data_IF_782200294796
#
_entry.id   IF_782200294796
#
_cell.length_a   1.000
_cell.length_b   1.000
_cell.length_c   1.000
_cell.angle_alpha   90.00
_cell.angle_beta   90.00
_cell.angle_gamma   90.00
#
_symmetry.space_group_name_H-M   'P 1'
#
loop_
_entity.id
_entity.type
_entity.pdbx_description
1 polymer ?
#
# COMPACT_ATOMS: atom_id res chain seq x y z
N UNK A 1 -1.74 8.78 -18.41
CA UNK A 1 -1.26 9.65 -17.49
C UNK A 1 0.25 8.57 -16.96
N UNK A 2 1.19 9.29 -16.57
CA UNK A 2 2.35 7.94 -16.32
C UNK A 2 1.52 7.98 -14.50
N UNK A 3 2.73 6.72 -14.73
CA UNK A 3 2.30 5.60 -13.37
C UNK A 3 3.01 7.19 -12.17
N UNK A 4 4.15 7.76 -12.29
CA UNK A 4 4.74 8.25 -11.10
C UNK A 4 3.16 10.05 -10.96
N UNK A 5 2.95 10.55 -12.12
CA UNK A 5 2.05 11.38 -11.67
C UNK A 5 0.96 10.96 -11.35
N UNK A 6 0.47 9.69 -11.37
CA UNK A 6 -0.67 9.13 -10.39
C UNK A 6 -0.52 8.55 -9.38
N UNK A 7 0.63 8.33 -9.28
CA UNK A 7 1.34 7.86 -7.50
C UNK A 7 0.94 9.53 -6.72
N UNK A 8 1.30 10.37 -7.32
CA UNK A 8 1.21 11.78 -6.55
C UNK A 8 0.21 12.77 -6.82
N UNK A 9 -1.05 12.00 -7.88
CA UNK A 9 -2.03 12.29 -7.62
C UNK A 9 -2.85 11.76 -6.17
N UNK A 10 -2.88 10.66 -6.38
CA UNK A 10 -3.48 9.78 -5.04
C UNK A 10 -2.68 10.55 -3.65
N UNK A 11 -1.48 10.57 -3.81
CA UNK A 11 -0.90 10.81 -2.17
C UNK A 11 -1.32 12.76 -2.49
N UNK A 12 -2.02 13.01 -2.78
CA UNK A 12 -2.27 14.36 -3.15
C UNK A 12 -3.86 14.29 -2.61
N UNK A 13 -4.38 13.35 -2.77
CA UNK A 13 -6.12 12.88 -2.51
C UNK A 13 -5.92 12.27 -1.39
N UNK A 14 -5.14 11.44 -0.98
CA UNK A 14 -5.07 10.72 0.58
C UNK A 14 -4.42 11.69 1.46
N UNK A 15 -4.00 12.76 1.12
CA UNK A 15 -2.78 13.41 2.17
C UNK A 15 -2.54 14.65 1.88
N UNK A 16 -3.20 15.94 1.61
CA UNK A 16 -2.62 16.92 1.27
C UNK A 16 -1.59 17.93 1.96
N UNK A 17 -1.55 17.62 3.61
CA UNK A 17 -0.33 18.27 4.11
C UNK A 17 0.70 17.62 4.01
N UNK A 18 0.68 16.16 3.83
CA UNK A 18 1.86 15.13 3.71
C UNK A 18 2.92 15.30 2.05
N UNK A 19 1.58 15.26 1.59
CA UNK A 19 2.14 15.87 -0.14
C UNK A 19 3.11 17.33 -0.57
N UNK A 20 2.66 17.70 0.14
CA UNK A 20 3.41 19.07 0.40
C UNK A 20 5.14 18.86 0.20
N UNK A 21 5.52 18.53 1.79
CA UNK A 21 6.89 18.15 1.48
C UNK A 21 7.83 17.22 0.81
N UNK A 22 6.42 15.97 0.62
CA UNK A 22 7.21 15.03 -0.46
C UNK A 22 7.38 15.54 -1.75
N UNK A 23 6.72 16.59 -2.58
CA UNK A 23 6.68 17.36 -3.58
C UNK A 23 8.04 17.62 -3.80
N UNK A 24 8.57 18.57 -2.79
CA UNK A 24 10.07 18.91 -2.86
C UNK A 24 11.44 17.84 -2.66
N UNK A 25 11.28 16.85 -2.32
CA UNK A 25 12.30 15.74 -2.18
C UNK A 25 12.70 15.52 -3.58
N UNK A 26 14.43 15.27 -3.57
CA UNK A 26 14.85 15.17 -5.02
C UNK A 26 14.40 14.06 -4.87
N UNK A 27 14.10 13.69 -6.93
CA UNK A 27 13.37 12.83 -7.34
C UNK A 27 13.79 11.35 -7.03
N UNK A 28 14.69 10.03 -6.51
CA UNK A 28 14.45 9.14 -5.61
C UNK A 28 14.10 9.09 -4.59
N UNK A 29 14.47 10.20 -3.89
CA UNK A 29 13.75 10.24 -2.45
C UNK A 29 11.88 10.51 -2.44
N UNK A 30 11.73 11.08 -3.46
CA UNK A 30 10.39 11.90 -3.54
C UNK A 30 9.14 10.33 -4.51
N UNK A 31 10.08 9.60 -4.88
CA UNK A 31 9.59 8.02 -5.83
C UNK A 31 9.76 7.22 -4.13
N UNK A 32 10.51 7.06 -4.10
CA UNK A 32 10.56 5.96 -2.93
C UNK A 32 9.37 6.52 -1.44
N UNK A 33 9.51 7.83 -0.94
CA UNK A 33 8.38 8.21 0.27
C UNK A 33 7.04 8.50 -0.41
N UNK A 34 6.53 8.32 -1.51
CA UNK A 34 5.41 8.96 -2.24
C UNK A 34 4.69 7.10 -2.43
N UNK A 35 5.75 6.16 -2.64
CA UNK A 35 5.62 4.68 -2.82
C UNK A 35 5.05 4.08 -1.38
N UNK A 36 5.91 4.02 -0.19
CA UNK A 36 6.30 4.45 1.02
C UNK A 36 4.46 4.63 2.20
N UNK A 37 4.41 5.87 1.61
CA UNK A 37 3.24 6.15 2.07
C UNK A 37 1.90 6.03 1.59
N UNK A 38 1.75 5.68 0.58
CA UNK A 38 0.78 5.43 -0.20
C UNK A 38 0.45 3.60 0.49
N UNK A 39 1.24 2.56 0.43
CA UNK A 39 1.30 1.48 1.09
C UNK A 39 1.16 1.67 2.51
N UNK A 40 1.52 2.36 3.40
CA UNK A 40 1.12 2.17 4.83
C UNK A 40 -0.42 2.99 5.00
N UNK A 41 -0.37 4.22 4.07
CA UNK A 41 -1.62 4.20 4.11
C UNK A 41 -3.27 3.73 3.74
N UNK A 42 -2.52 2.74 2.65
CA UNK A 42 -3.63 1.46 2.47
C UNK A 42 -4.08 0.54 3.09
N UNK A 43 -2.84 0.49 4.52
CA UNK A 43 -2.86 -0.27 5.34
C UNK A 43 -3.95 -0.07 6.42
N UNK A 44 -3.49 1.27 7.03
CA UNK A 44 -4.17 1.98 8.02
C UNK A 44 -5.60 2.20 7.33
N UNK A 45 -6.42 2.47 6.16
CA UNK A 45 -7.30 2.69 5.66
C UNK A 45 -8.44 1.16 5.93
N UNK A 46 -7.51 0.33 6.13
CA UNK A 46 -8.27 -0.92 6.41
C UNK A 46 -8.33 -1.14 8.01
N UNK A 47 -7.39 -1.02 9.01
CA UNK A 47 -7.09 -0.72 10.35
C UNK A 47 -8.11 0.09 10.92
N UNK A 48 -8.39 1.21 10.53
CA UNK A 48 -9.40 2.25 11.22
C UNK A 48 -10.58 2.04 10.32
N UNK A 49 -10.85 1.19 9.71
CA UNK A 49 -12.13 1.01 9.11
C UNK A 49 -13.41 1.07 10.13
N UNK A 50 -14.26 2.34 10.16
CA UNK A 50 -15.54 2.11 11.54
C UNK A 50 -16.48 0.64 10.92
N UNK A 51 -16.72 0.57 9.79
CA UNK A 51 -17.47 -0.32 9.25
C UNK A 51 -17.73 -2.24 8.57
N UNK A 52 -15.91 -2.59 8.87
CA UNK A 52 -15.54 -3.52 8.89
C UNK A 52 -15.15 -4.10 10.43
N UNK A 53 -15.66 -5.12 10.48
CA UNK A 53 -15.20 -6.22 11.75
C UNK A 53 -14.02 -6.50 11.94
N UNK A 54 -13.72 -6.47 13.20
CA UNK A 54 -12.63 -6.74 13.60
C UNK A 54 -11.26 -7.78 13.06
N UNK A 55 -12.07 -8.85 13.40
CA UNK A 55 -12.10 -10.08 12.46
C UNK A 55 -11.56 -10.15 11.24
N UNK A 56 -12.46 -9.17 10.81
CA UNK A 56 -12.07 -9.20 8.68
C UNK A 56 -11.08 -8.49 8.51
N UNK A 57 -11.15 -7.33 9.49
CA UNK A 57 -9.42 -6.32 9.32
C UNK A 57 -8.35 -7.30 9.45
N UNK A 58 -8.32 -8.10 10.49
CA UNK A 58 -7.05 -8.81 10.58
C UNK A 58 -6.56 -9.79 9.26
N UNK A 59 -8.29 -10.78 8.82
CA UNK A 59 -7.91 -11.66 7.77
C UNK A 59 -7.78 -10.71 6.77
N UNK A 60 -8.26 -9.52 6.13
CA UNK A 60 -7.64 -8.82 4.71
C UNK A 60 -6.27 -8.42 5.34
N UNK A 61 -5.33 -7.51 5.90
CA UNK A 61 -4.21 -7.15 6.55
C UNK A 61 -3.39 -8.38 6.17
N UNK A 62 -3.89 -9.48 7.07
CA UNK A 62 -2.71 -11.06 7.01
C UNK A 62 -2.79 -11.29 5.56
N UNK A 63 -3.79 -11.52 4.89
CA UNK A 63 -3.91 -12.00 3.23
C UNK A 63 -2.75 -11.03 2.80
N UNK A 64 -3.15 -9.92 2.35
CA UNK A 64 -1.97 -8.23 1.82
C UNK A 64 -0.63 -8.70 2.66
N UNK A 65 -0.16 -8.92 3.87
CA UNK A 65 0.90 -9.33 3.97
C UNK A 65 1.55 -10.53 3.45
N UNK A 66 0.59 -11.88 3.50
CA UNK A 66 0.86 -12.86 3.17
C UNK A 66 1.62 -12.56 1.11
N UNK A 67 0.90 -11.82 0.71
CA UNK A 67 0.95 -11.34 -0.72
C UNK A 67 2.08 -10.16 -1.05
N UNK A 68 2.38 -9.61 -0.08
CA UNK A 68 3.76 -8.71 0.21
C UNK A 68 4.86 -9.64 0.27
N UNK A 69 4.65 -10.50 1.16
CA UNK A 69 5.95 -11.62 1.36
C UNK A 69 6.07 -12.34 0.23
N UNK A 70 5.19 -12.88 -0.56
CA UNK A 70 4.93 -13.76 -1.55
C UNK A 70 5.92 -12.69 -3.15
N UNK A 71 6.09 -11.97 -2.75
CA UNK A 71 5.96 -10.57 -4.38
C UNK A 71 7.61 -10.65 -4.32
N UNK A 72 7.74 -10.30 -5.28
CA UNK A 72 9.38 -11.06 -6.09
C UNK A 72 9.35 -9.31 -7.19
N UNK A 73 10.13 -8.52 -6.62
CA UNK A 73 10.70 -7.02 -7.49
C UNK A 73 11.61 -7.54 -8.01
N UNK A 74 12.42 -8.51 -8.71
CA UNK A 74 13.12 -9.32 -9.48
C UNK A 74 12.05 -10.34 -10.42
N UNK A 75 11.05 -10.69 -10.61
CA UNK A 75 10.58 -10.99 -11.28
C UNK A 75 9.30 -10.45 -11.95
N UNK A 76 9.17 -9.80 -13.33
CA UNK A 76 8.47 -9.13 -14.29
C UNK A 76 6.56 -9.57 -13.72
N UNK A 77 6.79 -10.73 -13.45
CA UNK A 77 5.42 -11.63 -13.44
C UNK A 77 4.98 -11.89 -11.88
N UNK A 78 5.62 -11.29 -10.74
CA UNK A 78 5.46 -11.43 -9.81
C UNK A 78 4.04 -10.60 -9.58
N UNK A 79 3.22 -10.66 -9.13
CA UNK A 79 2.03 -10.30 -8.65
C UNK A 79 1.15 -10.51 -7.18
N UNK A 80 0.26 -10.40 -7.00
CA UNK A 80 -0.52 -10.60 -5.43
C UNK A 80 -1.35 -11.69 -5.98
N UNK A 81 -1.86 -12.67 -5.30
CA UNK A 81 -2.16 -13.59 -5.50
C UNK A 81 -3.82 -13.52 -5.12
N UNK A 82 -4.77 -13.33 -5.41
CA UNK A 82 -6.09 -12.87 -4.79
C UNK A 82 -6.62 -11.96 -4.45
N UNK A 83 -5.78 -10.80 -4.78
CA UNK A 83 -5.97 -9.59 -3.69
C UNK A 83 -7.73 -8.95 -4.33
N UNK A 84 -7.46 -8.91 -5.80
CA UNK A 84 -8.99 -8.83 -5.80
C UNK A 84 -10.15 -9.00 -5.46
N UNK A 85 -9.77 -10.64 -5.30
CA UNK A 85 -11.12 -11.53 -4.40
C UNK A 85 -11.17 -10.81 -3.12
N UNK A 86 -10.07 -10.49 -2.31
CA UNK A 86 -10.19 -10.20 -1.11
C UNK A 86 -10.62 -8.95 -1.05
N UNK A 87 -10.39 -7.95 -1.95
CA UNK A 87 -10.72 -6.33 -1.38
C UNK A 87 -12.41 -6.29 -2.05
N UNK A 88 -12.42 -7.29 -3.25
CA UNK A 88 -13.93 -7.09 -3.64
C UNK A 88 -15.12 -7.10 -3.34
N UNK A 89 -15.67 -7.46 -1.87
CA UNK A 89 -16.30 -7.23 -0.42
C UNK A 89 -16.37 -5.85 -0.31
N UNK A 90 -15.29 -4.91 -0.55
CA UNK A 90 -15.02 -4.21 0.43
C UNK A 90 -15.09 -2.92 -0.50
N UNK A 91 -15.25 -2.99 -2.02
CA UNK A 91 -15.03 -2.27 -2.80
C UNK A 91 -15.44 -0.77 -2.89
N UNK A 92 -16.77 -1.20 -2.50
CA UNK A 92 -17.50 0.14 -2.18
C UNK A 92 -17.07 0.52 -1.60
N UNK A 93 -16.65 0.57 -0.27
CA UNK A 93 -16.02 1.26 0.95
C UNK A 93 -14.78 2.20 1.19
N UNK A 94 -13.88 0.64 0.72
CA UNK A 94 -12.41 1.06 0.86
C UNK A 94 -12.20 1.89 -0.42
N UNK A 95 -11.13 3.09 -0.07
CA UNK A 95 -10.53 4.00 -0.58
C UNK A 95 -9.55 3.79 -2.01
N UNK A 96 -9.55 4.53 -3.22
CA UNK A 96 -8.65 4.21 -4.17
C UNK A 96 -6.88 3.76 -3.79
N UNK A 97 -6.39 4.18 -2.91
CA UNK A 97 -5.29 3.87 -2.18
C UNK A 97 -5.27 2.69 -1.62
N UNK A 98 -6.17 1.55 -1.07
CA UNK A 98 -6.28 0.55 -0.36
C UNK A 98 -6.12 -0.27 -1.35
N UNK A 99 -7.71 0.18 -2.44
CA UNK A 99 -7.83 -0.88 -3.60
C UNK A 99 -6.42 -1.31 -4.57
N UNK A 100 -5.52 -0.32 -5.02
CA UNK A 100 -4.78 -0.34 -5.82
C UNK A 100 -3.47 -0.53 -4.90
N UNK A 101 -3.10 -1.31 -3.97
CA UNK A 101 -1.96 -1.25 -2.97
C UNK A 101 -0.79 -2.07 -3.49
N UNK A 102 -1.30 -3.17 -4.71
CA UNK A 102 0.00 -3.92 -5.69
C UNK A 102 0.67 -2.69 -6.45
N UNK A 103 -0.21 -2.00 -6.78
CA UNK A 103 0.24 -1.21 -7.91
C UNK A 103 1.32 -0.09 -7.21
N UNK A 104 0.83 0.30 -5.94
CA UNK A 104 1.80 1.20 -5.43
C UNK A 104 3.33 0.68 -5.11
N UNK A 105 2.84 -0.55 -4.63
CA UNK A 105 4.10 -1.37 -4.50
C UNK A 105 5.33 -2.16 -5.14
N UNK A 106 4.27 -2.33 -6.67
CA UNK A 106 5.28 -2.47 -7.95
C UNK A 106 5.94 -1.37 -8.29
N UNK A 107 5.91 -0.20 -8.24
CA UNK A 107 6.40 0.99 -8.16
C UNK A 107 7.92 1.28 -7.49
N UNK A 108 7.89 0.75 -6.23
CA UNK A 108 9.20 0.82 -5.40
C UNK A 108 10.11 0.66 -6.07
N UNK A 109 11.43 1.68 -6.04
CA UNK A 109 12.45 1.54 -6.32
C UNK A 109 13.33 0.40 -5.88
N UNK A 110 14.08 -0.40 -6.90
CA UNK A 110 14.50 -1.79 -6.56
C UNK A 110 15.28 -1.74 -5.68
N UNK A 111 16.04 -0.86 -5.26
CA UNK A 111 17.13 -0.55 -4.50
C UNK A 111 16.35 -0.53 -2.65
N UNK A 112 15.63 0.24 -2.41
CA UNK A 112 14.78 0.02 -1.45
C UNK A 112 13.71 -0.74 -1.17
N UNK A 113 13.03 -1.61 -2.15
CA UNK A 113 11.55 -2.26 -2.37
C UNK A 113 12.09 -3.18 -1.09
N UNK A 114 12.57 -3.85 -1.16
CA UNK A 114 12.41 -5.17 0.13
C UNK A 114 12.43 -4.80 1.86
N UNK A 115 13.19 -3.53 1.89
CA UNK A 115 12.84 -2.46 3.49
C UNK A 115 11.68 -2.41 3.26
N UNK A 116 10.88 -1.83 2.22
CA UNK A 116 9.49 -1.20 1.86
C UNK A 116 8.52 -2.54 2.39
N UNK A 117 9.16 -3.36 1.96
CA UNK A 117 7.88 -4.62 2.23
C UNK A 117 8.17 -4.97 3.79
N UNK A 118 9.27 -5.35 3.76
CA UNK A 118 9.38 -5.97 5.14
C UNK A 118 8.75 -4.84 6.13
N UNK A 119 8.95 -3.44 5.82
CA UNK A 119 7.81 -2.54 7.22
C UNK A 119 6.73 -2.68 6.77
N UNK A 120 6.34 -2.61 5.51
CA UNK A 120 4.85 -2.88 5.23
C UNK A 120 3.74 -4.62 6.23
N UNK A 121 4.86 -4.90 6.27
CA UNK A 121 4.24 -6.53 6.89
C UNK A 121 4.38 -6.62 7.94
N UNK A 122 5.31 -5.75 8.24
CA UNK A 122 5.80 -5.76 10.02
C UNK A 122 4.34 -5.07 10.45
N UNK A 123 4.18 -3.88 9.99
CA UNK A 123 2.74 -2.69 10.42
C UNK A 123 1.15 -3.78 9.89
N UNK A 124 1.24 -4.47 8.79
CA UNK A 124 0.00 -5.19 8.47
C UNK A 124 -0.42 -6.42 9.68
N UNK A 125 1.01 -7.05 9.48
CA UNK A 125 1.15 -8.17 11.17
C UNK A 125 0.91 -7.57 12.44
N UNK A 126 1.34 -6.28 13.00
CA UNK A 126 1.21 -5.76 14.28
C UNK A 126 -0.69 -5.51 14.68
N UNK A 127 -1.11 -5.46 13.79
CA UNK A 127 -3.07 -5.40 13.81
C UNK A 127 -4.18 -6.51 14.31
N UNK A 128 -2.55 -7.73 14.13
CA UNK A 128 -2.87 -8.94 15.37
C UNK A 128 -3.37 -9.04 16.61
N UNK A 129 -2.57 -7.87 17.01
CA UNK A 129 -2.45 -8.01 18.81
C UNK A 129 -3.16 -7.03 19.23
N UNK A 130 -4.00 -6.74 18.69
CA UNK A 130 -5.23 -5.55 18.88
C UNK A 130 -6.87 -5.94 19.21
#
# INVERSE_FOLDING_TARGET
MSIQTDILRVLKDTSRTFAIPITFLPAKLRETISVAYLCMRALDEIEDHVSIENQEKVAILHKISENMQAYSFLSPISKFHNLDKILAPYKSILPEVTLRIEEWLSNAPIDIAPRLVDASVSIADLSRDN
#
